data_IF_910816234281
#
_entry.id   IF_910816234281
#
_cell.length_a   1.000
_cell.length_b   1.000
_cell.length_c   1.000
_cell.angle_alpha   90.00
_cell.angle_beta   90.00
_cell.angle_gamma   90.00
#
_symmetry.space_group_name_H-M   'P 1'
#
loop_
_entity.id
_entity.type
_entity.pdbx_description
1 polymer ?
#
# COMPACT_ATOMS: atom_id res chain seq x y z
N UNK A 1 22.91 10.30 7.01
CA UNK A 1 21.76 8.93 7.83
C UNK A 1 20.03 8.98 7.13
N UNK A 2 20.40 7.74 7.22
CA UNK A 2 18.83 7.35 7.07
C UNK A 2 18.03 7.68 8.17
N UNK A 3 16.86 8.37 7.41
CA UNK A 3 15.70 8.78 8.63
C UNK A 3 14.50 7.42 9.34
N UNK A 4 14.08 7.84 9.95
CA UNK A 4 13.11 6.49 10.64
C UNK A 4 12.13 6.14 9.90
N UNK A 5 11.74 4.67 9.90
CA UNK A 5 10.92 4.58 9.29
C UNK A 5 9.54 5.86 8.91
N UNK A 6 8.74 5.90 7.85
CA UNK A 6 7.49 6.88 7.93
C UNK A 6 6.43 6.00 7.29
N UNK A 7 5.53 6.67 7.26
CA UNK A 7 4.11 5.85 6.22
C UNK A 7 4.08 6.87 5.31
N UNK A 8 4.00 6.80 3.98
CA UNK A 8 3.84 7.49 3.33
C UNK A 8 2.10 8.15 3.11
N UNK A 9 1.92 8.22 1.74
CA UNK A 9 0.53 9.21 1.80
C UNK A 9 -0.32 8.49 1.29
N UNK A 10 0.38 6.71 0.91
CA UNK A 10 -0.58 6.40 -0.12
C UNK A 10 -0.98 4.78 0.97
N UNK A 11 -1.92 4.76 0.11
CA UNK A 11 -2.98 3.76 0.87
C UNK A 11 -3.73 2.68 -0.34
N UNK A 12 -3.30 1.24 0.21
CA UNK A 12 -3.59 0.83 -1.38
C UNK A 12 -4.38 -0.83 -1.01
N UNK A 13 -5.94 -0.54 -1.51
CA UNK A 13 -6.95 -1.27 -1.35
C UNK A 13 -7.10 -2.32 -2.91
N UNK A 14 -7.05 -3.58 -2.61
CA UNK A 14 -6.73 -4.59 -3.83
C UNK A 14 -8.60 -5.06 -4.18
N UNK A 15 -9.09 -5.12 -4.82
CA UNK A 15 -10.59 -5.74 -5.05
C UNK A 15 -10.43 -6.36 -6.08
N UNK A 16 -11.41 -7.82 -6.29
CA UNK A 16 -11.68 -8.29 -7.78
C UNK A 16 -12.43 -7.98 -8.15
N UNK A 17 -13.38 -6.44 -7.76
CA UNK A 17 -14.79 -6.00 -8.14
C UNK A 17 -13.84 -4.71 -8.44
N UNK A 18 -13.41 -4.91 -9.32
CA UNK A 18 -12.34 -3.60 -9.64
C UNK A 18 -12.97 -2.39 -10.32
N UNK A 19 -13.72 -3.03 -11.53
CA UNK A 19 -14.86 -1.49 -12.10
C UNK A 19 -15.28 -1.12 -11.06
N UNK A 20 -16.74 -1.65 -10.63
CA UNK A 20 -17.45 -1.34 -9.34
C UNK A 20 -16.68 -0.57 -8.16
N UNK A 21 -15.75 -0.81 -7.95
CA UNK A 21 -15.10 0.17 -7.17
C UNK A 21 -14.44 1.49 -7.46
N UNK A 22 -13.91 1.19 -8.96
CA UNK A 22 -13.89 2.66 -9.26
C UNK A 22 -14.99 3.27 -9.51
N UNK A 23 -15.71 2.71 -10.00
CA UNK A 23 -17.34 3.90 -10.26
C UNK A 23 -17.51 4.19 -8.66
N UNK A 24 -17.45 3.89 -7.44
CA UNK A 24 -17.70 4.24 -6.18
C UNK A 24 -17.16 4.90 -5.85
N UNK A 25 -15.49 5.18 -6.32
CA UNK A 25 -14.76 6.48 -5.70
C UNK A 25 -14.90 7.32 -6.62
N UNK A 26 -15.05 7.07 -7.34
CA UNK A 26 -15.38 8.00 -8.97
C UNK A 26 -16.48 8.80 -8.92
N UNK A 27 -17.30 8.37 -8.95
CA UNK A 27 -18.85 8.78 -8.84
C UNK A 27 -19.64 9.15 -7.37
N UNK A 28 -18.93 8.55 -6.82
CA UNK A 28 -20.42 8.03 -5.21
C UNK A 28 -19.53 8.60 -4.36
N UNK A 29 -18.03 9.06 -4.20
CA UNK A 29 -17.57 9.75 -3.27
C UNK A 29 -16.93 10.87 -4.07
N UNK A 30 -16.75 11.23 -5.42
CA UNK A 30 -16.96 11.90 -6.23
C UNK A 30 -14.88 12.36 -5.92
N UNK A 31 -14.38 11.35 -6.04
CA UNK A 31 -12.93 11.59 -5.60
C UNK A 31 -12.09 11.55 -7.38
N UNK A 32 -10.96 12.67 -7.30
CA UNK A 32 -10.30 12.86 -8.61
C UNK A 32 -9.36 11.84 -8.79
N UNK A 33 -9.43 10.92 -10.01
CA UNK A 33 -8.39 10.17 -10.42
C UNK A 33 -7.38 10.76 -10.25
N UNK A 34 -6.33 10.73 -10.01
CA UNK A 34 -5.02 11.51 -10.30
C UNK A 34 -3.84 10.41 -10.74
N UNK A 35 -4.09 9.44 -11.06
CA UNK A 35 -3.27 8.37 -11.77
C UNK A 35 -4.37 7.21 -12.14
N UNK A 36 -3.87 7.12 -13.69
CA UNK A 36 -4.45 5.55 -14.46
C UNK A 36 -3.50 4.71 -14.73
N UNK A 37 -3.31 3.81 -14.33
CA UNK A 37 -2.78 2.67 -15.06
C UNK A 37 -3.38 1.15 -15.22
N UNK A 38 -2.52 0.37 -15.76
CA UNK A 38 -3.35 -1.19 -16.14
C UNK A 38 -3.10 -1.67 -14.74
N UNK A 39 -4.50 -1.88 -14.11
CA UNK A 39 -4.96 -2.82 -13.55
C UNK A 39 -4.88 -1.85 -11.92
N UNK A 40 -4.71 -0.47 -12.21
CA UNK A 40 -4.53 0.48 -10.70
C UNK A 40 -4.54 1.98 -10.73
N UNK A 41 -5.70 2.33 -10.09
CA UNK A 41 -6.14 3.80 -10.21
C UNK A 41 -5.76 4.26 -9.34
N UNK A 42 -5.06 5.41 -9.04
CA UNK A 42 -5.13 6.62 -7.73
C UNK A 42 -6.07 7.25 -7.97
N UNK A 43 -6.24 7.71 -6.34
CA UNK A 43 -7.14 8.63 -6.37
C UNK A 43 -7.13 9.53 -5.24
N UNK A 44 -7.59 11.02 -5.37
CA UNK A 44 -7.36 11.91 -4.24
C UNK A 44 -8.38 11.97 -3.07
N UNK A 45 -7.57 11.57 -1.93
CA UNK A 45 -9.20 10.93 -1.14
C UNK A 45 -8.87 11.95 -0.09
N UNK A 46 -7.90 13.01 0.04
CA UNK A 46 -8.13 14.08 1.17
C UNK A 46 -6.43 13.83 1.32
N UNK A 47 -6.45 13.83 2.46
CA UNK A 47 -5.05 13.50 2.97
C UNK A 47 -4.25 12.74 2.59
N UNK A 48 -4.72 11.59 1.90
CA UNK A 48 -4.08 10.71 1.40
C UNK A 48 -4.50 10.41 -0.21
N UNK A 49 -3.42 9.73 -0.46
CA UNK A 49 -3.94 8.73 -2.09
C UNK A 49 -4.32 7.89 -1.75
N UNK A 50 -5.75 7.16 -2.28
CA UNK A 50 -5.94 5.60 -2.20
C UNK A 50 -5.95 5.01 -3.89
N UNK A 51 -4.99 3.93 -3.48
CA UNK A 51 -5.19 3.08 -5.10
C UNK A 51 -5.51 2.13 -4.89
N UNK A 52 -6.32 2.02 -5.95
CA UNK A 52 -7.69 0.73 -6.15
C UNK A 52 -6.74 -0.28 -6.92
N UNK A 53 -6.35 -1.00 -6.57
CA UNK A 53 -5.47 -2.32 -7.58
C UNK A 53 -6.60 -3.83 -7.58
N UNK A 54 -6.22 -3.84 -8.86
CA UNK A 54 -7.39 -5.36 -9.37
C UNK A 54 -6.35 -7.07 -9.10
N UNK A 55 -7.46 -7.66 -8.28
CA UNK A 55 -6.78 -8.34 -7.94
C UNK A 55 -7.80 -8.91 -6.49
N UNK A 56 -7.15 -10.49 -6.20
CA UNK A 56 -8.07 -10.87 -4.82
C UNK A 56 -8.27 -9.96 -3.84
N UNK A 57 -9.22 -10.04 -2.94
CA UNK A 57 -9.53 -9.04 -2.24
C UNK A 57 -8.49 -9.10 -1.53
N UNK A 58 -8.10 -7.78 -1.04
CA UNK A 58 -7.14 -7.58 0.37
C UNK A 58 -7.63 -5.93 0.75
N UNK A 59 -7.48 -5.89 2.36
CA UNK A 59 -8.31 -4.97 3.38
C UNK A 59 -6.94 -3.59 2.36
N UNK A 60 -6.92 -2.60 3.01
CA UNK A 60 -6.46 -1.53 3.07
C UNK A 60 -4.60 -1.76 3.31
N UNK A 61 -3.73 -1.61 3.10
CA UNK A 61 -2.09 -1.82 3.11
C UNK A 61 -1.81 0.02 3.04
N UNK A 62 -1.08 0.22 4.02
CA UNK A 62 -0.10 1.14 4.51
C UNK A 62 0.64 1.22 4.08
N UNK A 63 1.81 1.94 2.90
CA UNK A 63 2.86 2.24 2.66
C UNK A 63 3.87 2.96 3.73
N UNK A 64 4.59 1.97 4.12
CA UNK A 64 6.09 2.03 5.00
C UNK A 64 7.53 2.38 4.04
N UNK A 65 7.94 3.41 4.34
CA UNK A 65 9.19 3.73 3.72
C UNK A 65 10.35 3.44 4.58
N UNK A 66 11.22 3.20 4.49
CA UNK A 66 12.51 2.09 4.71
C UNK A 66 13.51 2.39 3.99
N UNK A 67 14.60 2.79 4.86
CA UNK A 67 16.22 2.78 3.99
C UNK A 67 16.52 1.43 2.98
N UNK A 68 16.32 0.74 4.44
CA UNK A 68 16.67 -0.46 3.66
C UNK A 68 15.53 -1.59 3.93
N UNK A 69 14.77 -2.12 3.17
CA UNK A 69 13.66 -2.89 3.01
C UNK A 69 14.32 -4.15 3.73
N UNK A 70 15.31 -4.84 3.53
CA UNK A 70 16.09 -6.16 4.18
C UNK A 70 15.59 -5.81 5.25
N UNK A 71 16.74 -4.99 5.95
CA UNK A 71 16.93 -4.73 7.36
C UNK A 71 15.53 -4.64 8.54
N UNK A 72 14.88 -3.45 7.49
CA UNK A 72 13.35 -3.25 8.59
C UNK A 72 13.20 -4.21 8.71
N UNK A 73 12.92 -5.49 7.18
CA UNK A 73 11.42 -6.85 7.47
C UNK A 73 11.84 -7.51 8.66
N UNK A 74 13.61 -7.52 8.64
CA UNK A 74 13.88 -8.48 9.96
C UNK A 74 13.71 -7.79 11.36
N UNK A 75 13.86 -6.63 11.27
CA UNK A 75 14.00 -5.82 12.62
C UNK A 75 12.23 -5.89 12.99
N UNK A 76 11.36 -5.36 11.75
CA UNK A 76 9.89 -5.97 12.17
C UNK A 76 9.31 -6.72 12.70
N UNK A 77 10.00 -8.15 11.81
CA UNK A 77 9.31 -9.67 12.46
C UNK A 77 10.09 -9.99 13.76
N UNK A 78 11.28 -9.51 14.35
CA UNK A 78 11.43 -9.83 15.30
C UNK A 78 10.85 -8.98 16.30
N UNK A 79 10.42 -7.93 16.12
CA UNK A 79 9.50 -7.35 17.11
C UNK A 79 7.99 -7.56 17.11
N UNK A 80 7.66 -8.58 16.01
CA UNK A 80 5.94 -9.57 16.58
C UNK A 80 5.71 -9.10 15.27
N UNK A 81 5.98 -8.40 14.39
CA UNK A 81 4.97 -8.11 12.78
C UNK A 81 5.03 -9.87 12.59
N UNK A 82 4.23 -10.08 11.39
CA UNK A 82 3.98 -11.34 10.81
C UNK A 82 3.91 -10.96 9.30
N UNK A 83 4.58 -11.98 8.52
CA UNK A 83 4.50 -11.94 6.97
C UNK A 83 2.94 -12.02 6.53
N UNK A 84 2.13 -11.08 5.63
CA UNK A 84 1.37 -11.76 4.94
C UNK A 84 1.22 -11.93 3.87
N UNK A 85 2.10 -11.43 2.97
CA UNK A 85 2.16 -11.30 1.50
C UNK A 85 3.38 -10.67 0.94
N UNK A 86 4.15 -11.58 0.21
CA UNK A 86 5.80 -11.02 -0.06
C UNK A 86 5.38 -11.57 -1.48
N UNK A 87 5.89 -10.72 -2.50
CA UNK A 87 6.58 -11.10 -3.99
C UNK A 87 7.63 -10.28 -4.24
N UNK A 88 8.74 -10.97 -5.00
CA UNK A 88 9.93 -10.18 -4.82
C UNK A 88 10.01 -9.39 -6.45
N UNK A 89 9.89 -10.12 -7.18
CA UNK A 89 9.48 -9.61 -8.52
C UNK A 89 8.61 -8.25 -8.71
N UNK A 90 7.84 -8.01 -7.84
CA UNK A 90 7.02 -6.52 -7.79
C UNK A 90 7.23 -6.01 -6.90
N UNK A 91 7.89 -5.73 -6.46
CA UNK A 91 8.32 -5.39 -4.87
C UNK A 91 7.59 -4.94 -3.82
N UNK A 92 7.19 -6.47 -3.43
CA UNK A 92 6.01 -6.31 -2.62
C UNK A 92 6.24 -7.03 -0.82
N UNK A 93 6.24 -6.47 -0.09
CA UNK A 93 6.45 -7.03 1.02
C UNK A 93 5.22 -6.22 2.29
N UNK A 94 4.33 -7.28 2.30
CA UNK A 94 3.25 -6.91 3.14
C UNK A 94 3.21 -7.62 4.74
N UNK A 95 3.86 -6.68 5.56
CA UNK A 95 3.79 -7.42 7.17
C UNK A 95 2.49 -6.73 7.45
N UNK A 96 1.65 -7.39 8.40
CA UNK A 96 1.00 -7.21 10.13
C UNK A 96 1.22 -6.96 11.40
N UNK A 97 1.35 -6.03 11.62
CA UNK A 97 2.10 -5.18 13.01
C UNK A 97 0.78 -6.14 14.07
N UNK A 98 1.44 -5.98 15.97
CA UNK A 98 0.60 -7.19 16.34
C UNK A 98 -0.48 -6.59 16.41
N UNK A 99 -0.71 -5.26 16.20
CA UNK A 99 -2.35 -5.00 16.43
C UNK A 99 -2.87 -4.64 15.63
N UNK A 100 -2.79 -5.24 14.40
CA UNK A 100 -3.59 -5.14 13.05
C UNK A 100 -3.40 -4.95 11.98
N UNK A 101 -2.28 -3.67 12.03
CA UNK A 101 -1.98 -3.02 10.99
C UNK A 101 -1.50 -3.50 9.80
N UNK A 102 -1.95 -3.38 8.67
CA UNK A 102 -1.31 -3.93 7.79
C UNK A 102 -0.49 -3.10 6.69
N UNK A 103 0.62 -3.07 6.43
CA UNK A 103 1.59 -2.33 5.57
C UNK A 103 2.49 -3.17 4.64
N UNK A 104 2.98 -2.44 3.74
CA UNK A 104 4.10 -2.78 2.88
C UNK A 104 5.44 -2.10 3.37
N UNK A 105 6.08 -2.60 3.00
CA UNK A 105 7.41 -1.98 3.75
C UNK A 105 8.23 -2.03 2.49
N UNK A 106 8.46 -0.65 2.43
CA UNK A 106 9.19 -0.17 0.77
C UNK A 106 9.89 0.96 1.15
N UNK A 107 11.13 1.20 -0.12
CA UNK A 107 11.79 2.59 0.05
C UNK A 107 11.27 3.16 -0.16
N UNK A 108 12.04 4.70 -0.06
CA UNK A 108 11.46 6.20 -0.13
C UNK A 108 11.31 6.11 -1.97
N UNK A 109 12.19 5.47 -2.67
CA UNK A 109 12.20 5.83 -4.03
C UNK A 109 10.87 4.74 -4.76
N UNK A 110 10.36 3.87 -4.38
CA UNK A 110 9.38 2.81 -4.43
C UNK A 110 8.09 2.86 -4.35
N UNK A 111 7.71 4.10 -4.07
CA UNK A 111 6.47 4.17 -3.78
C UNK A 111 5.59 3.76 -4.65
N UNK A 112 4.24 3.66 -4.82
CA UNK A 112 3.15 3.56 -5.24
C UNK A 112 2.97 4.24 -6.91
N UNK A 113 2.94 5.55 -6.20
CA UNK A 113 2.88 6.66 -7.76
C UNK A 113 4.05 7.19 -7.86
#
# INVERSE_FOLDING_TARGET
MSGSPKFSRDVILRTGRWSEALRFYETTLAFKVIHRGDGLVGFAAGSFVLYVENGSDHGPVFDLLTADVAAAKQRLLAAGCTLVEEDASVPKCYLKDPFGVVFNVGTRDSGVA
#
